data_IF_226299520818
#
_entry.id   IF_226299520818
#
_cell.length_a   1.000
_cell.length_b   1.000
_cell.length_c   1.000
_cell.angle_alpha   90.00
_cell.angle_beta   90.00
_cell.angle_gamma   90.00
#
_symmetry.space_group_name_H-M   'P 1'
#
loop_
_entity.id
_entity.type
_entity.pdbx_description
1 polymer ?
#
# COMPACT_ATOMS: atom_id res chain seq x y z
N UNK A 1 -12.86 24.56 -45.43
CA UNK A 1 -13.86 23.88 -44.43
C UNK A 1 -14.19 22.16 -45.33
N UNK A 2 -14.43 22.24 -45.78
CA UNK A 2 -15.15 20.94 -46.32
C UNK A 2 -14.32 19.92 -46.39
N UNK A 3 -13.42 20.33 -47.40
CA UNK A 3 -12.02 19.76 -47.89
C UNK A 3 -10.82 18.74 -47.04
N UNK A 4 -11.00 19.73 -45.44
CA UNK A 4 -10.07 19.47 -44.59
C UNK A 4 -10.49 18.49 -43.95
N UNK A 5 -11.88 18.56 -43.48
CA UNK A 5 -12.89 17.47 -42.77
C UNK A 5 -12.51 15.79 -43.50
N UNK A 6 -12.69 16.11 -44.93
CA UNK A 6 -12.82 14.59 -45.68
C UNK A 6 -11.26 14.31 -45.62
N UNK A 7 -10.20 14.89 -45.31
CA UNK A 7 -8.87 14.61 -45.49
C UNK A 7 -8.63 14.27 -44.07
N UNK A 8 -8.77 14.57 -42.68
CA UNK A 8 -8.77 14.00 -41.75
C UNK A 8 -9.52 12.45 -41.24
N UNK A 9 -10.68 12.76 -41.72
CA UNK A 9 -11.13 11.36 -41.75
C UNK A 9 -10.81 10.52 -42.42
N UNK A 10 -9.89 10.48 -43.65
CA UNK A 10 -9.49 9.56 -44.44
C UNK A 10 -8.14 8.87 -43.50
N UNK A 11 -7.16 10.05 -42.68
CA UNK A 11 -5.99 9.61 -42.28
C UNK A 11 -6.70 8.91 -40.81
N UNK A 12 -7.90 9.06 -40.54
CA UNK A 12 -8.27 8.27 -39.22
C UNK A 12 -8.12 6.63 -39.73
N UNK A 13 -8.62 6.14 -41.18
CA UNK A 13 -9.24 4.76 -41.33
C UNK A 13 -7.60 4.32 -41.63
N UNK A 14 -6.61 5.12 -42.03
CA UNK A 14 -5.44 4.16 -42.53
C UNK A 14 -4.64 3.55 -41.46
N UNK A 15 -5.04 4.52 -40.06
CA UNK A 15 -4.58 4.20 -38.80
C UNK A 15 -5.35 2.96 -38.12
N UNK A 16 -6.05 2.30 -38.91
CA UNK A 16 -6.92 0.89 -38.18
C UNK A 16 -6.65 -0.19 -38.91
N UNK A 17 -5.82 -0.12 -39.65
CA UNK A 17 -5.37 -1.59 -40.39
C UNK A 17 -3.85 -1.89 -40.31
N UNK A 18 -3.40 -1.71 -39.30
CA UNK A 18 -2.01 -2.14 -38.98
C UNK A 18 -1.56 -3.10 -37.30
N UNK A 19 -3.01 -3.70 -37.17
CA UNK A 19 -2.59 -4.15 -35.81
C UNK A 19 -3.41 -5.97 -36.28
N UNK A 20 -2.51 -6.68 -37.04
CA UNK A 20 -2.42 -7.91 -37.68
C UNK A 20 -1.58 -8.45 -37.91
N UNK A 21 -0.20 -9.23 -37.37
CA UNK A 21 0.63 -9.75 -37.81
C UNK A 21 1.80 -10.03 -36.88
N UNK A 22 1.88 -11.76 -36.29
CA UNK A 22 2.52 -12.04 -35.91
C UNK A 22 3.92 -12.29 -35.66
N UNK A 23 4.04 -12.86 -34.44
CA UNK A 23 5.40 -13.56 -34.19
C UNK A 23 6.58 -13.34 -32.62
N UNK A 24 6.45 -13.52 -31.66
CA UNK A 24 7.30 -13.78 -30.44
C UNK A 24 8.74 -13.38 -30.61
N UNK A 25 8.96 -12.35 -29.63
CA UNK A 25 9.87 -12.90 -28.57
C UNK A 25 9.85 -12.13 -27.25
N UNK A 26 10.28 -12.28 -26.06
CA UNK A 26 10.87 -12.24 -24.83
C UNK A 26 11.36 -11.21 -25.01
N UNK A 27 10.33 -10.21 -23.93
CA UNK A 27 11.38 -9.03 -23.01
C UNK A 27 9.87 -8.03 -22.24
N UNK A 28 10.16 -8.38 -20.81
CA UNK A 28 9.81 -8.19 -19.70
C UNK A 28 9.39 -6.52 -19.78
N UNK A 29 7.90 -5.92 -19.80
CA UNK A 29 7.93 -4.58 -20.17
C UNK A 29 5.90 -4.22 -19.72
N UNK A 30 5.78 -3.93 -18.46
CA UNK A 30 5.54 -3.80 -17.20
C UNK A 30 3.40 -3.05 -17.90
N UNK A 31 2.38 -3.66 -17.54
CA UNK A 31 1.27 -3.68 -18.22
C UNK A 31 0.45 -2.67 -17.46
N UNK A 32 -0.03 -1.72 -17.96
CA UNK A 32 -0.65 -0.45 -17.90
C UNK A 32 -2.38 -1.49 -18.00
N UNK A 33 -3.01 -1.76 -16.39
CA UNK A 33 -4.32 -1.43 -16.93
C UNK A 33 -5.11 -1.12 -16.54
N UNK A 34 -5.84 -0.75 -18.14
CA UNK A 34 -6.99 -0.08 -18.19
C UNK A 34 -8.11 -0.29 -16.84
N UNK A 35 -8.81 0.49 -16.35
CA UNK A 35 -10.34 0.12 -15.70
C UNK A 35 -11.05 -1.35 -16.47
N UNK A 36 -11.72 -2.05 -16.18
CA UNK A 36 -12.82 -2.97 -16.53
C UNK A 36 -13.69 -2.87 -14.85
N UNK A 37 -14.48 -2.49 -14.73
CA UNK A 37 -15.37 -2.22 -13.45
C UNK A 37 -16.15 -3.80 -14.03
N UNK A 38 -15.22 -5.39 -13.47
CA UNK A 38 -16.28 -6.37 -12.96
C UNK A 38 -15.86 -6.92 -11.94
N UNK A 39 -16.61 -7.18 -10.74
CA UNK A 39 -16.65 -7.52 -9.37
C UNK A 39 -15.40 -8.55 -9.44
N UNK A 40 -14.34 -8.73 -9.61
CA UNK A 40 -13.32 -9.50 -9.34
C UNK A 40 -12.41 -9.00 -8.00
N UNK A 41 -12.47 -10.24 -7.07
CA UNK A 41 -11.55 -9.86 -6.09
C UNK A 41 -10.08 -9.93 -6.23
N UNK A 42 -9.59 -8.29 -6.81
CA UNK A 42 -7.96 -8.21 -7.00
C UNK A 42 -7.62 -8.98 -5.81
N UNK A 43 -6.59 -9.62 -6.35
CA UNK A 43 -5.29 -10.46 -5.35
C UNK A 43 -4.42 -10.21 -5.85
N UNK A 44 -3.62 -9.36 -4.81
CA UNK A 44 -2.72 -8.53 -4.95
C UNK A 44 -1.42 -9.90 -3.98
N UNK A 45 -0.14 -9.39 -5.03
CA UNK A 45 0.69 -10.35 -4.87
C UNK A 45 2.12 -9.81 -4.75
N UNK A 46 2.37 -8.47 -5.46
CA UNK A 46 3.14 -7.44 -5.31
C UNK A 46 2.86 -6.12 -4.02
N UNK A 47 3.28 -5.81 -3.02
CA UNK A 47 3.30 -5.19 -2.16
C UNK A 47 3.47 -3.63 -2.56
N UNK A 48 4.35 -3.36 -3.58
CA UNK A 48 4.95 -2.34 -4.48
C UNK A 48 3.27 -1.66 -5.02
N UNK A 49 2.36 -2.92 -5.37
CA UNK A 49 1.16 -2.31 -5.82
C UNK A 49 0.07 -1.59 -5.08
N UNK A 50 0.60 -1.57 -3.82
CA UNK A 50 -0.14 -1.26 -2.51
C UNK A 50 -0.32 -0.03 -1.86
N UNK A 51 -0.94 1.25 -2.10
CA UNK A 51 -0.28 2.51 -1.12
C UNK A 51 0.06 2.17 0.12
N UNK A 52 1.31 3.01 0.35
CA UNK A 52 1.84 3.18 1.96
C UNK A 52 0.84 3.52 3.03
N UNK A 53 0.25 4.95 2.02
CA UNK A 53 -1.40 5.54 3.25
C UNK A 53 -2.29 5.70 2.56
N UNK A 54 -3.05 4.61 3.46
CA UNK A 54 -4.49 4.22 3.28
C UNK A 54 -5.23 5.51 3.53
N UNK A 55 -6.01 5.96 2.89
CA UNK A 55 -7.24 6.68 3.28
C UNK A 55 -8.49 6.23 3.68
N UNK A 56 -8.74 5.69 5.18
CA UNK A 56 -10.45 5.60 5.57
C UNK A 56 -11.30 6.39 5.89
N UNK A 57 -12.45 5.80 5.07
CA UNK A 57 -13.56 6.69 4.79
C UNK A 57 -14.26 7.58 6.11
N UNK A 58 -13.98 6.63 6.99
CA UNK A 58 -14.57 6.98 8.68
C UNK A 58 -13.09 7.11 9.91
N UNK A 59 -11.87 7.58 8.84
CA UNK A 59 -10.91 7.50 9.51
C UNK A 59 -10.64 6.42 11.00
N UNK A 60 -11.11 5.61 10.51
CA UNK A 60 -10.47 4.12 11.35
C UNK A 60 -9.74 3.51 10.60
N UNK A 61 -8.62 2.65 11.09
CA UNK A 61 -8.03 1.24 10.82
C UNK A 61 -7.49 0.41 11.55
N UNK A 62 -8.04 -0.55 10.72
CA UNK A 62 -8.21 -2.10 11.41
C UNK A 62 -7.11 -2.50 11.35
N UNK A 63 -5.77 -2.53 10.73
CA UNK A 63 -4.37 -3.23 11.59
C UNK A 63 -3.55 -1.91 11.18
N UNK A 64 -2.82 -1.82 12.19
CA UNK A 64 -1.96 -0.92 12.29
C UNK A 64 -0.30 -1.80 12.54
N UNK A 65 0.94 -0.90 11.70
CA UNK A 65 1.85 -1.24 11.70
C UNK A 65 2.45 0.01 12.23
N UNK A 66 3.51 -0.62 14.02
CA UNK A 66 4.26 0.37 14.20
C UNK A 66 5.88 0.15 13.88
N UNK A 67 6.51 1.13 13.65
CA UNK A 67 8.07 1.33 13.37
C UNK A 67 8.88 0.90 14.71
N UNK A 68 10.17 0.31 14.35
CA UNK A 68 11.05 0.28 15.64
C UNK A 68 11.79 1.49 15.84
N UNK A 69 12.57 1.49 14.51
CA UNK A 69 13.81 2.83 14.69
C UNK A 69 14.02 2.92 12.96
N UNK A 70 13.82 4.20 12.35
CA UNK A 70 14.60 4.08 11.45
C UNK A 70 12.73 4.64 10.72
N UNK A 71 12.93 4.43 9.13
CA UNK A 71 12.34 5.13 8.44
C UNK A 71 11.63 3.67 7.96
N UNK A 72 9.84 3.68 7.78
CA UNK A 72 9.34 2.70 7.03
C UNK A 72 10.08 2.25 6.00
N UNK A 73 10.69 2.49 4.86
CA UNK A 73 11.40 1.97 3.73
C UNK A 73 13.13 2.08 4.49
N UNK A 74 13.14 0.94 5.13
CA UNK A 74 14.24 0.34 5.50
C UNK A 74 14.96 -0.33 5.14
N UNK A 75 14.23 -1.09 3.81
CA UNK A 75 15.03 -2.67 3.17
C UNK A 75 15.42 -3.27 4.02
N UNK A 76 14.17 -3.40 5.52
CA UNK A 76 14.90 -4.41 6.50
C UNK A 76 14.11 -4.56 6.99
N UNK A 77 13.22 -4.69 8.03
CA UNK A 77 12.18 -5.48 8.99
C UNK A 77 11.16 -4.59 8.95
N UNK A 78 11.08 -3.49 9.09
CA UNK A 78 10.22 -2.05 8.96
C UNK A 78 9.30 -2.38 7.83
N UNK A 79 10.38 -2.22 6.79
CA UNK A 79 9.42 -2.24 5.33
C UNK A 79 9.19 -3.70 5.42
N UNK A 80 9.70 -4.83 5.40
CA UNK A 80 9.03 -6.13 5.05
C UNK A 80 7.68 -6.64 5.60
N UNK A 81 7.80 -5.81 7.41
CA UNK A 81 6.62 -6.31 8.09
C UNK A 81 5.88 -5.33 7.76
N UNK A 82 5.93 -4.20 6.82
CA UNK A 82 4.31 -3.48 6.20
C UNK A 82 3.95 -3.89 5.25
N UNK A 83 4.87 -4.65 4.46
CA UNK A 83 5.08 -4.99 3.14
C UNK A 83 3.64 -5.98 3.02
N UNK A 84 4.07 -7.06 4.17
CA UNK A 84 2.89 -8.18 4.41
C UNK A 84 1.94 -7.83 5.30
N UNK A 85 1.88 -6.57 5.98
CA UNK A 85 0.36 -5.97 6.61
C UNK A 85 -0.30 -5.45 5.36
N UNK A 86 0.38 -5.02 4.69
CA UNK A 86 -0.41 -4.17 3.02
C UNK A 86 -1.00 -5.35 2.28
N UNK A 87 -0.25 -6.58 2.25
CA UNK A 87 -0.61 -7.55 1.42
C UNK A 87 -1.81 -8.15 2.05
N UNK A 88 -2.18 -8.34 3.34
CA UNK A 88 -2.97 -9.19 3.78
C UNK A 88 -4.17 -8.45 4.29
N UNK A 89 -3.97 -6.87 4.36
CA UNK A 89 -4.79 -6.10 4.54
C UNK A 89 -5.76 -5.74 3.38
N UNK A 90 -5.10 -5.72 2.21
CA UNK A 90 -5.63 -5.34 0.94
C UNK A 90 -6.24 -6.66 0.40
N UNK A 91 -5.68 -7.90 0.55
CA UNK A 91 -6.45 -9.32 0.07
C UNK A 91 -7.70 -9.30 0.60
N UNK A 92 -8.02 -8.69 2.17
CA UNK A 92 -9.08 -9.05 2.90
C UNK A 92 -9.79 -7.86 2.97
N UNK A 93 -9.76 -6.82 2.09
CA UNK A 93 -10.51 -5.62 2.36
C UNK A 93 -10.71 -5.22 3.75
N UNK A 94 -9.43 -5.11 4.20
CA UNK A 94 -9.28 -4.11 5.56
C UNK A 94 -8.34 -3.02 5.64
N UNK A 95 -8.61 -2.25 6.61
CA UNK A 95 -7.96 -0.81 6.54
C UNK A 95 -6.83 -0.90 7.35
N UNK A 96 -5.48 -0.60 6.42
CA UNK A 96 -4.45 -0.24 7.66
C UNK A 96 -3.52 1.21 7.41
N UNK A 97 -2.80 1.41 8.48
CA UNK A 97 -2.19 2.20 8.37
C UNK A 97 -0.53 1.87 9.36
N UNK A 98 0.43 2.93 8.91
CA UNK A 98 1.54 2.25 9.80
C UNK A 98 1.82 4.15 10.85
N UNK A 99 2.48 3.56 11.65
CA UNK A 99 2.78 5.03 12.95
C UNK A 99 4.46 4.53 13.07
N UNK A 100 4.99 6.02 13.42
CA UNK A 100 6.38 5.91 13.63
C UNK A 100 6.23 6.77 15.00
N UNK A 101 7.21 6.50 15.98
CA UNK A 101 7.22 6.47 16.95
C UNK A 101 7.99 8.49 16.68
N UNK A 102 7.55 8.94 17.82
CA UNK A 102 8.21 10.63 18.01
C UNK A 102 9.88 9.98 17.91
N UNK A 103 10.62 11.44 17.85
CA UNK A 103 12.09 11.29 17.92
C UNK A 103 12.65 10.20 17.18
N UNK A 104 12.19 9.46 16.35
CA UNK A 104 12.78 8.51 14.77
C UNK A 104 13.97 7.36 15.86
N UNK A 105 15.23 7.31 15.69
CA UNK A 105 16.37 6.60 16.37
C UNK A 105 16.34 6.83 18.01
N UNK A 106 16.03 8.02 18.41
CA UNK A 106 15.98 8.39 19.48
C UNK A 106 14.67 7.99 20.53
N UNK A 107 13.66 7.60 19.72
CA UNK A 107 12.99 6.89 20.38
C UNK A 107 12.96 6.11 21.69
N UNK A 108 12.36 6.87 22.59
CA UNK A 108 11.91 6.25 24.31
C UNK A 108 10.71 4.85 24.16
N UNK A 109 10.93 4.28 25.08
CA UNK A 109 9.65 3.31 25.13
C UNK A 109 8.49 4.26 25.32
N UNK A 110 8.25 5.50 25.66
CA UNK A 110 6.60 5.88 25.83
C UNK A 110 6.42 6.73 24.99
N UNK A 111 7.68 6.88 23.76
CA UNK A 111 7.36 7.25 22.11
C UNK A 111 6.55 5.90 21.61
N UNK A 112 7.25 4.96 21.89
CA UNK A 112 6.57 3.79 21.18
C UNK A 112 5.39 3.72 21.91
N UNK A 113 5.07 3.93 23.08
CA UNK A 113 3.52 3.57 23.71
C UNK A 113 2.60 4.62 23.61
N UNK A 114 3.02 5.30 22.85
CA UNK A 114 2.24 6.52 22.34
C UNK A 114 1.90 6.12 20.70
N UNK A 115 3.02 5.88 20.48
CA UNK A 115 2.13 5.63 18.73
C UNK A 115 1.66 4.15 18.66
N UNK A 116 1.55 3.40 19.73
CA UNK A 116 1.09 2.55 19.54
C UNK A 116 -0.72 2.27 19.95
N UNK A 117 -0.53 3.63 21.25
CA UNK A 117 -1.69 4.11 21.57
C UNK A 117 -2.75 4.91 20.59
N UNK A 118 -1.82 6.00 19.40
CA UNK A 118 -2.80 6.44 18.44
C UNK A 118 -3.16 5.45 17.96
N UNK A 119 -2.46 4.28 17.19
CA UNK A 119 -3.15 2.76 16.61
C UNK A 119 -4.28 2.50 17.30
N UNK A 120 -4.31 2.29 18.13
CA UNK A 120 -5.56 1.83 18.96
C UNK A 120 -7.04 2.87 18.98
N UNK A 121 -6.47 4.11 18.97
CA UNK A 121 -7.32 5.35 19.57
C UNK A 121 -8.21 5.45 17.97
N UNK A 122 -7.12 5.41 17.03
CA UNK A 122 -7.52 5.37 15.52
C UNK A 122 -8.58 3.92 15.02
N UNK A 123 -8.78 3.09 16.02
CA UNK A 123 -9.69 1.66 15.58
C UNK A 123 -8.85 0.54 15.19
N UNK A 124 -6.99 0.88 15.79
CA UNK A 124 -6.71 -0.88 15.40
C UNK A 124 -7.13 -1.99 16.28
N UNK A 125 -7.60 -3.02 15.23
CA UNK A 125 -7.85 -4.33 16.00
C UNK A 125 -6.57 -5.15 15.75
N UNK A 126 -6.19 -5.16 15.67
CA UNK A 126 -4.15 -5.51 15.76
C UNK A 126 -3.38 -4.84 15.32
N UNK A 127 -2.35 -4.43 15.87
CA UNK A 127 -1.38 -4.25 16.08
C UNK A 127 0.27 -4.53 15.84
N UNK A 128 0.77 -4.42 14.63
CA UNK A 128 2.08 -5.24 14.44
C UNK A 128 3.00 -3.91 14.74
N UNK A 129 4.23 -4.96 14.92
CA UNK A 129 5.41 -4.48 15.80
C UNK A 129 6.51 -5.30 15.23
N UNK A 130 7.80 -4.31 14.16
CA UNK A 130 8.60 -5.20 14.04
C UNK A 130 9.87 -4.66 14.95
N UNK A 131 10.80 -5.23 15.43
CA UNK A 131 12.15 -5.19 16.06
C UNK A 131 11.85 -5.93 17.64
N UNK A 132 13.23 -6.02 18.11
CA UNK A 132 13.28 -6.37 19.37
C UNK A 132 13.26 -4.84 20.31
N UNK A 133 13.46 -3.57 20.04
CA UNK A 133 13.22 -2.37 20.83
C UNK A 133 12.12 -1.98 21.05
N UNK A 134 10.71 -2.80 20.11
CA UNK A 134 9.62 -2.94 21.06
C UNK A 134 9.12 -3.73 21.94
N UNK A 135 10.00 -4.36 23.01
CA UNK A 135 9.17 -5.70 23.58
C UNK A 135 8.55 -4.93 24.86
N UNK A 136 9.10 -3.63 25.70
CA UNK A 136 9.16 -3.08 26.68
C UNK A 136 7.74 -2.14 26.71
N UNK A 137 7.68 -1.42 25.52
CA UNK A 137 6.63 -0.71 24.67
C UNK A 137 5.22 -1.61 24.56
N UNK A 138 5.31 -2.41 23.94
CA UNK A 138 4.56 -3.53 23.25
C UNK A 138 3.96 -4.00 24.52
N UNK A 139 4.82 -4.26 25.33
CA UNK A 139 4.14 -4.70 26.64
C UNK A 139 3.15 -4.06 27.71
N UNK A 140 3.46 -2.11 27.71
CA UNK A 140 2.82 -1.54 28.45
C UNK A 140 1.53 -1.18 27.79
N UNK A 141 1.78 -1.15 26.53
CA UNK A 141 0.38 -0.53 25.61
C UNK A 141 -0.18 -1.88 25.37
N UNK A 142 -0.10 -3.44 25.49
CA UNK A 142 -1.26 -4.34 25.80
C UNK A 142 -1.72 -4.46 27.14
N UNK A 143 -0.91 -4.09 28.31
CA UNK A 143 -1.80 -3.84 29.47
C UNK A 143 -3.13 -3.02 29.31
N UNK A 144 -2.33 -1.66 28.97
CA UNK A 144 -3.39 -0.02 28.83
C UNK A 144 -4.68 -0.84 27.90
N UNK A 145 -4.46 -1.64 27.04
CA UNK A 145 -5.65 -1.95 26.51
C UNK A 145 -6.18 -3.64 26.29
N UNK A 146 -6.58 -4.58 27.24
CA UNK A 146 -6.93 -5.80 27.41
C UNK A 146 -8.11 -5.99 26.42
#
# INVERSE_FOLDING_TARGET
MKKFFALLLALVMVLSLVACGDKKTDDNQGDTNTDDQQGGTTTYTNPDDIDDNMTSEDGKYEIAFVTDVGQLKDKSFNQGTFDGVKLYAANNGLSYKYYQPANGNEATDDDRVNAMQAAVDAGAKVVVCAGFLQEAALRTAAMNNP
#
